data_IF_261825327715
#
_entry.id   IF_261825327715
#
_cell.length_a   1.000
_cell.length_b   1.000
_cell.length_c   1.000
_cell.angle_alpha   90.00
_cell.angle_beta   90.00
_cell.angle_gamma   90.00
#
_symmetry.space_group_name_H-M   'P 1'
#
loop_
_entity.id
_entity.type
_entity.pdbx_description
1 polymer ?
#
# COMPACT_ATOMS: atom_id res chain seq x y z
N UNK A 1 5.35 23.20 17.51
CA UNK A 1 4.67 22.33 18.19
C UNK A 1 4.30 23.03 19.82
N UNK A 2 3.02 22.83 20.17
CA UNK A 2 2.98 22.89 21.98
C UNK A 2 2.74 21.62 22.27
N UNK A 3 2.34 21.49 23.58
CA UNK A 3 2.35 20.09 24.80
C UNK A 3 0.50 20.14 24.16
N UNK A 4 0.11 21.13 24.03
CA UNK A 4 -1.55 20.84 23.31
C UNK A 4 -1.74 19.91 22.16
N UNK A 5 -0.70 20.16 21.11
CA UNK A 5 -1.18 19.59 19.62
C UNK A 5 -0.37 18.28 19.90
N UNK A 6 0.54 17.64 20.30
CA UNK A 6 0.88 16.81 21.01
C UNK A 6 -0.25 15.61 21.38
N UNK A 7 -0.69 15.96 22.67
CA UNK A 7 -2.00 15.44 23.64
C UNK A 7 -3.15 15.21 22.46
N UNK A 8 -3.51 16.23 21.98
CA UNK A 8 -4.22 16.39 20.44
C UNK A 8 -4.33 14.86 19.42
N UNK A 9 -2.79 14.83 19.07
CA UNK A 9 -2.23 13.48 18.05
C UNK A 9 -2.46 12.65 19.42
N UNK A 10 -1.62 12.47 20.31
CA UNK A 10 -2.47 10.89 21.04
C UNK A 10 -3.72 10.59 21.57
N UNK A 11 -4.25 11.88 21.77
CA UNK A 11 -6.19 11.68 21.76
C UNK A 11 -6.69 10.87 20.67
N UNK A 12 -5.80 11.30 19.11
CA UNK A 12 -6.64 11.32 17.93
C UNK A 12 -6.20 9.63 18.07
N UNK A 13 -5.11 9.32 17.95
CA UNK A 13 -4.24 8.51 17.77
C UNK A 13 -4.96 7.02 18.87
N UNK A 14 -5.39 7.50 20.08
CA UNK A 14 -5.73 6.58 21.50
C UNK A 14 -7.74 6.44 20.42
N UNK A 15 -8.10 7.55 19.85
CA UNK A 15 -9.68 7.42 18.94
C UNK A 15 -9.84 6.29 18.72
N UNK A 16 -9.16 5.39 17.78
CA UNK A 16 -9.42 4.24 16.96
C UNK A 16 -9.76 2.99 17.90
N UNK A 17 -8.58 2.83 18.47
CA UNK A 17 -8.60 1.63 19.85
C UNK A 17 -9.95 2.03 20.44
N UNK A 18 -9.73 3.10 21.25
CA UNK A 18 -11.05 3.44 21.95
C UNK A 18 -12.83 3.09 21.49
N UNK A 19 -12.60 3.16 20.32
CA UNK A 19 -13.77 3.21 19.65
C UNK A 19 -14.15 1.99 18.95
N UNK A 20 -12.97 1.02 18.80
CA UNK A 20 -13.31 -0.59 18.57
C UNK A 20 -13.68 -1.28 19.75
N UNK A 21 -13.03 -0.73 21.08
CA UNK A 21 -13.23 -1.26 22.15
C UNK A 21 -14.59 -1.58 22.57
N UNK A 22 -15.22 -0.28 22.58
CA UNK A 22 -17.01 -0.16 22.86
C UNK A 22 -18.14 -0.64 21.61
N UNK A 23 -17.40 -0.97 20.47
CA UNK A 23 -18.41 -1.36 19.74
C UNK A 23 -18.49 -2.93 19.02
N UNK A 24 -19.28 -3.45 19.44
CA UNK A 24 -19.38 -4.96 18.82
C UNK A 24 -19.83 -5.33 17.19
N UNK A 25 -19.25 -4.18 16.39
CA UNK A 25 -19.44 -4.36 14.83
C UNK A 25 -17.85 -4.18 14.12
N UNK A 26 -17.61 -5.16 13.22
CA UNK A 26 -16.94 -5.47 12.43
C UNK A 26 -15.55 -3.95 12.04
N UNK A 27 -15.91 -2.73 12.30
CA UNK A 27 -15.09 -1.80 12.26
C UNK A 27 -13.52 -1.73 12.40
N UNK A 28 -12.53 -1.83 10.92
CA UNK A 28 -11.64 -1.76 11.53
C UNK A 28 -11.00 -0.60 12.06
N UNK A 29 -9.95 -0.97 13.22
CA UNK A 29 -9.39 0.08 13.73
C UNK A 29 -8.94 1.10 13.03
N UNK A 30 -7.66 0.54 12.31
CA UNK A 30 -7.14 2.13 11.05
C UNK A 30 -8.61 2.78 10.52
N UNK A 31 -9.61 2.26 10.10
CA UNK A 31 -10.76 3.47 9.59
C UNK A 31 -11.34 4.70 10.61
N UNK A 32 -11.01 4.24 11.89
CA UNK A 32 -11.57 4.96 12.54
C UNK A 32 -10.15 6.06 13.14
N UNK A 33 -8.75 5.71 13.17
CA UNK A 33 -7.58 6.09 13.06
C UNK A 33 -7.55 7.65 11.69
N UNK A 34 -7.44 6.28 10.72
CA UNK A 34 -7.49 7.04 9.62
C UNK A 34 -8.47 8.65 9.34
N UNK A 35 -9.80 8.30 9.79
CA UNK A 35 -10.91 9.37 9.98
C UNK A 35 -10.62 10.41 10.66
N UNK A 36 -9.99 10.18 12.32
CA UNK A 36 -9.62 10.91 12.91
C UNK A 36 -8.98 11.87 12.49
N UNK A 37 -7.81 11.23 11.40
CA UNK A 37 -6.59 12.08 10.88
C UNK A 37 -6.80 13.00 10.14
N UNK A 38 -8.01 12.75 9.18
CA UNK A 38 -9.00 13.40 7.94
C UNK A 38 -9.90 14.42 8.62
N UNK A 39 -10.44 14.40 9.71
CA UNK A 39 -11.37 15.30 10.56
C UNK A 39 -10.13 16.39 10.99
N UNK A 40 -8.60 16.33 11.86
CA UNK A 40 -8.15 17.17 12.21
C UNK A 40 -6.95 17.75 11.62
N UNK A 41 -6.51 17.42 10.26
CA UNK A 41 -5.62 17.27 9.61
C UNK A 41 -6.22 18.29 8.62
N UNK A 42 -5.26 18.53 7.49
CA UNK A 42 -5.73 19.71 6.86
C UNK A 42 -6.89 19.87 5.93
N UNK A 43 -7.21 18.76 5.69
CA UNK A 43 -8.83 18.37 5.24
C UNK A 43 -10.08 18.68 5.99
N UNK A 44 -10.17 18.88 7.06
CA UNK A 44 -11.04 19.01 7.94
C UNK A 44 -10.86 20.28 9.08
N UNK A 45 -10.41 20.05 10.19
CA UNK A 45 -10.68 21.37 10.75
C UNK A 45 -8.89 22.04 11.12
N UNK A 46 -7.88 21.75 10.11
CA UNK A 46 -6.55 22.26 9.96
C UNK A 46 -5.55 22.52 11.19
N UNK A 47 -5.90 21.74 12.44
CA UNK A 47 -5.84 21.84 13.72
C UNK A 47 -4.10 21.37 13.53
N UNK A 48 -4.04 20.07 12.71
CA UNK A 48 -2.56 19.52 12.86
C UNK A 48 -1.64 19.67 11.42
N UNK A 49 -0.72 20.56 11.57
CA UNK A 49 -0.10 20.75 10.32
C UNK A 49 1.27 19.86 10.14
N UNK A 50 1.05 18.84 9.10
CA UNK A 50 1.40 17.68 8.83
C UNK A 50 3.59 18.09 8.46
N UNK A 51 3.01 19.33 8.15
CA UNK A 51 5.05 19.82 7.98
C UNK A 51 5.70 20.43 9.06
N UNK A 52 5.29 20.09 10.42
CA UNK A 52 6.15 20.17 11.21
C UNK A 52 7.07 18.83 11.86
N UNK A 53 8.37 18.78 12.18
CA UNK A 53 9.46 18.02 11.88
C UNK A 53 9.37 17.05 13.10
N UNK A 54 8.11 17.69 14.36
CA UNK A 54 7.90 16.64 15.11
C UNK A 54 6.84 15.91 15.23
N UNK A 55 6.06 16.25 14.47
CA UNK A 55 4.55 15.39 13.60
C UNK A 55 5.17 14.17 12.69
N UNK A 56 6.18 14.51 12.27
CA UNK A 56 6.77 13.77 11.19
C UNK A 56 7.87 12.73 11.44
N UNK A 57 8.61 13.02 12.27
CA UNK A 57 9.29 12.36 13.33
C UNK A 57 8.22 11.31 13.72
N UNK A 58 7.14 11.87 14.29
CA UNK A 58 6.50 10.71 15.41
C UNK A 58 5.60 9.81 14.34
N UNK A 59 5.39 10.01 12.80
CA UNK A 59 4.91 9.38 12.09
C UNK A 59 5.62 8.48 11.78
N UNK A 60 7.00 8.51 11.57
CA UNK A 60 7.99 7.79 11.00
C UNK A 60 8.47 6.73 12.18
N UNK A 61 8.38 7.34 13.00
CA UNK A 61 8.34 6.00 14.52
C UNK A 61 7.59 5.48 14.87
N UNK A 62 6.64 5.96 14.76
CA UNK A 62 5.45 4.69 15.20
C UNK A 62 4.99 3.85 13.90
N UNK A 63 5.65 4.57 12.04
CA UNK A 63 5.52 3.10 11.14
C UNK A 63 6.34 2.46 11.11
N UNK A 64 7.19 2.86 11.72
CA UNK A 64 8.68 1.82 11.72
C UNK A 64 8.32 0.66 12.99
N UNK A 65 7.37 1.10 14.40
CA UNK A 65 7.53 0.71 15.01
C UNK A 65 6.44 -0.55 14.44
N UNK A 66 5.47 0.02 14.01
CA UNK A 66 4.37 -0.90 13.15
C UNK A 66 4.72 -2.17 12.62
N UNK A 67 5.45 -1.42 11.58
CA UNK A 67 6.07 -2.66 10.63
C UNK A 67 7.08 -3.33 11.59
N UNK A 68 7.90 -2.68 12.23
CA UNK A 68 8.62 -3.90 13.34
C UNK A 68 7.91 -4.97 13.41
N UNK A 69 6.62 -4.62 14.54
CA UNK A 69 5.83 -5.41 14.79
C UNK A 69 5.14 -6.52 14.36
N UNK A 70 4.21 -5.75 13.06
CA UNK A 70 4.28 -6.41 11.94
C UNK A 70 5.15 -7.51 11.50
N UNK A 71 6.44 -7.51 11.44
CA UNK A 71 7.30 -8.18 10.85
C UNK A 71 7.70 -9.89 11.92
N UNK A 72 7.54 -8.79 13.33
CA UNK A 72 8.14 -10.21 13.91
C UNK A 72 7.28 -11.04 13.80
N UNK A 73 5.58 -10.92 13.86
CA UNK A 73 4.57 -11.95 13.74
C UNK A 73 4.76 -12.79 12.26
N UNK A 74 5.52 -12.43 11.26
CA UNK A 74 5.73 -12.97 10.04
C UNK A 74 6.82 -14.61 10.63
N UNK A 75 5.72 -15.36 10.31
CA UNK A 75 7.10 -17.15 10.19
C UNK A 75 8.18 -16.80 8.86
N UNK A 76 9.13 -16.05 9.02
CA UNK A 76 10.00 -16.05 8.10
C UNK A 76 10.82 -18.24 7.85
N UNK A 77 10.28 -18.89 9.00
CA UNK A 77 10.92 -19.93 9.12
C UNK A 77 10.50 -20.86 8.23
N UNK A 78 9.37 -20.31 7.54
CA UNK A 78 8.09 -21.40 6.73
C UNK A 78 9.18 -21.39 5.16
N UNK A 79 9.25 -23.15 4.78
CA UNK A 79 10.40 -23.27 3.58
C UNK A 79 9.44 -22.61 2.46
N UNK A 80 8.28 -22.50 2.91
CA UNK A 80 7.07 -22.48 1.37
C UNK A 80 7.04 -21.17 1.63
N UNK A 81 7.21 -20.33 2.55
CA UNK A 81 6.90 -18.67 2.04
C UNK A 81 8.35 -18.27 1.86
N UNK A 82 9.39 -18.57 1.98
CA UNK A 82 10.66 -18.09 1.66
C UNK A 82 10.64 -18.68 0.10
N UNK A 83 9.82 -19.60 -0.13
CA UNK A 83 9.98 -20.17 -2.14
C UNK A 83 9.34 -19.11 -2.79
N UNK A 84 8.33 -18.94 -2.24
CA UNK A 84 6.78 -17.87 -2.46
C UNK A 84 7.66 -16.55 -2.66
N UNK A 85 8.57 -16.03 -1.73
CA UNK A 85 9.16 -15.00 -1.89
C UNK A 85 10.81 -14.39 -2.67
N UNK A 86 11.01 -15.76 -2.70
CA UNK A 86 12.13 -16.22 -3.95
C UNK A 86 11.73 -15.78 -4.93
N UNK A 87 10.65 -16.60 -5.52
CA UNK A 87 10.54 -16.89 -6.75
C UNK A 87 9.53 -15.11 -7.41
N UNK A 88 8.76 -14.27 -6.66
CA UNK A 88 8.12 -13.17 -6.37
C UNK A 88 9.58 -12.32 -6.06
N UNK A 89 10.58 -11.95 -5.79
CA UNK A 89 11.51 -11.15 -5.95
C UNK A 89 12.05 -11.39 -7.06
N UNK A 90 12.34 -12.73 -7.89
CA UNK A 90 13.21 -12.99 -9.04
C UNK A 90 11.95 -12.46 -9.84
N UNK A 91 10.82 -12.37 -9.91
CA UNK A 91 10.46 -12.02 -11.01
C UNK A 91 10.40 -10.23 -10.89
N UNK A 92 10.27 -9.87 -9.87
CA UNK A 92 10.13 -8.11 -9.44
C UNK A 92 11.70 -7.56 -9.77
N UNK A 93 12.83 -8.56 -9.77
CA UNK A 93 14.28 -7.96 -10.28
C UNK A 93 14.18 -8.11 -11.71
N UNK A 94 13.52 -9.18 -12.09
CA UNK A 94 13.64 -9.18 -13.62
C UNK A 94 12.61 -8.36 -14.29
N UNK A 95 11.81 -7.75 -13.20
CA UNK A 95 10.38 -6.86 -14.40
C UNK A 95 10.88 -5.87 -14.09
N UNK A 96 11.93 -5.16 -12.78
CA UNK A 96 12.06 -4.18 -12.64
C UNK A 96 13.24 -4.01 -13.74
N UNK A 97 14.06 -4.44 -14.15
CA UNK A 97 15.51 -5.02 -15.08
C UNK A 97 14.47 -4.16 -16.66
N UNK A 98 13.89 -5.14 -16.69
CA UNK A 98 12.73 -4.71 -17.80
C UNK A 98 12.15 -3.61 -17.95
N UNK A 99 11.75 -3.05 -17.59
CA UNK A 99 11.06 -1.59 -17.27
C UNK A 99 12.49 -0.38 -17.38
N UNK A 100 13.32 -0.83 -17.22
CA UNK A 100 14.54 0.13 -17.25
C UNK A 100 14.72 0.16 -18.61
N UNK A 101 14.77 -0.71 -19.44
CA UNK A 101 14.81 -0.89 -20.76
C UNK A 101 13.69 -0.64 -21.82
N UNK A 102 12.50 -0.37 -21.18
CA UNK A 102 11.04 0.17 -21.84
C UNK A 102 11.36 1.16 -22.23
N UNK A 103 12.49 2.40 -21.76
CA UNK A 103 11.76 4.36 -22.10
C UNK A 103 12.05 4.36 -23.78
N UNK A 104 12.77 3.38 -24.83
CA UNK A 104 13.38 3.97 -26.25
C UNK A 104 11.90 3.73 -27.16
N UNK A 105 10.27 3.71 -26.60
CA UNK A 105 9.56 3.87 -27.46
C UNK A 105 8.50 4.81 -27.62
N UNK A 106 8.39 5.70 -28.52
CA UNK A 106 7.64 6.97 -28.74
C UNK A 106 5.70 6.69 -28.48
N UNK A 107 5.38 8.14 -28.02
CA UNK A 107 3.96 8.68 -27.72
C UNK A 107 3.08 8.41 -27.72
N UNK A 108 2.35 8.74 -26.87
CA UNK A 108 0.49 8.96 -26.48
C UNK A 108 0.07 7.95 -25.60
N UNK A 109 0.45 8.20 -24.02
CA UNK A 109 -0.02 7.41 -23.07
C UNK A 109 -0.20 7.35 -22.21
N UNK A 110 -0.73 8.51 -21.69
CA UNK A 110 -1.02 9.12 -20.73
C UNK A 110 -0.49 8.64 -18.97
N UNK A 111 0.78 9.53 -18.50
CA UNK A 111 0.71 9.90 -17.30
C UNK A 111 1.39 10.96 -17.09
N UNK A 112 1.62 11.71 -18.51
CA UNK A 112 2.30 13.44 -18.28
C UNK A 112 1.14 14.16 -17.30
N UNK A 113 -0.14 14.31 -17.85
CA UNK A 113 -0.93 15.15 -17.10
C UNK A 113 -1.01 15.24 -15.13
N UNK A 114 -0.15 13.98 -14.60
CA UNK A 114 0.04 14.09 -13.50
C UNK A 114 1.31 14.81 -13.09
N UNK A 115 2.73 14.71 -13.78
CA UNK A 115 3.45 15.43 -13.80
C UNK A 115 3.78 16.93 -14.03
N UNK A 116 2.43 17.50 -14.39
CA UNK A 116 2.17 18.81 -14.48
C UNK A 116 1.70 19.11 -13.80
N UNK A 117 1.19 19.03 -12.59
CA UNK A 117 1.08 19.29 -11.85
C UNK A 117 1.52 19.58 -10.65
N UNK A 118 2.90 18.76 -10.84
CA UNK A 118 3.93 18.92 -9.83
C UNK A 118 5.23 20.14 -10.17
N UNK A 119 5.18 20.33 -11.39
CA UNK A 119 5.77 21.14 -12.25
C UNK A 119 5.74 22.68 -11.71
N UNK A 120 4.55 23.05 -10.97
CA UNK A 120 3.67 24.45 -10.60
C UNK A 120 4.47 24.75 -9.13
N UNK A 121 4.92 23.73 -8.61
CA UNK A 121 5.24 23.64 -7.38
C UNK A 121 6.98 24.20 -6.82
N UNK A 122 7.27 24.10 -8.26
CA UNK A 122 8.60 24.00 -8.14
C UNK A 122 9.45 23.91 -6.97
N UNK A 123 9.34 22.54 -6.83
CA UNK A 123 10.28 21.60 -6.49
C UNK A 123 10.67 20.06 -6.86
N UNK A 124 10.17 19.64 -7.85
CA UNK A 124 10.28 18.62 -8.53
C UNK A 124 11.02 18.90 -10.12
N UNK A 125 11.89 18.24 -10.36
CA UNK A 125 12.60 18.69 -11.78
C UNK A 125 12.09 17.48 -12.56
N UNK A 126 11.66 17.89 -13.54
CA UNK A 126 10.94 16.85 -14.74
C UNK A 126 11.15 15.45 -14.93
N UNK A 127 12.61 15.05 -14.61
CA UNK A 127 13.09 14.10 -14.80
C UNK A 127 12.14 13.06 -13.30
N UNK A 128 12.28 13.72 -11.87
CA UNK A 128 12.09 13.03 -10.66
C UNK A 128 10.33 12.59 -10.82
N UNK A 129 9.40 13.47 -11.94
CA UNK A 129 8.04 13.55 -12.02
C UNK A 129 7.81 11.80 -12.62
N UNK A 130 8.03 12.18 -13.79
CA UNK A 130 8.57 10.92 -15.10
C UNK A 130 9.18 9.52 -13.96
N UNK A 131 10.14 9.25 -13.35
CA UNK A 131 10.51 8.64 -12.33
C UNK A 131 9.30 8.05 -11.33
N UNK A 132 8.70 9.29 -10.87
CA UNK A 132 7.75 8.66 -9.80
C UNK A 132 5.94 8.14 -11.02
N UNK A 133 6.03 8.25 -11.88
CA UNK A 133 5.10 7.41 -12.41
C UNK A 133 5.54 6.40 -13.09
N UNK A 134 6.82 6.34 -13.51
CA UNK A 134 7.20 4.71 -13.61
C UNK A 134 7.39 3.62 -12.52
N UNK A 135 8.02 4.62 -11.30
CA UNK A 135 7.72 3.43 -10.45
C UNK A 135 6.28 3.19 -9.85
N UNK A 136 5.54 4.01 -10.48
CA UNK A 136 4.15 3.46 -9.90
C UNK A 136 3.49 2.54 -11.06
N UNK A 137 3.48 2.30 -12.76
CA UNK A 137 3.15 2.17 -13.31
C UNK A 137 3.95 0.55 -12.85
N UNK A 138 5.18 0.49 -12.99
CA UNK A 138 6.07 -0.66 -12.58
C UNK A 138 5.08 -1.32 -11.59
N UNK A 139 4.90 -1.02 -10.33
CA UNK A 139 4.05 -1.69 -9.06
C UNK A 139 3.13 -1.88 -9.65
N UNK A 140 2.11 -1.63 -10.40
CA UNK A 140 0.78 -2.21 -10.89
C UNK A 140 1.08 -3.01 -11.87
N UNK A 141 1.77 -3.48 -12.90
CA UNK A 141 1.94 -3.90 -13.75
C UNK A 141 1.90 -5.40 -13.14
N UNK A 142 3.64 -5.08 -12.56
CA UNK A 142 4.28 -6.32 -11.29
C UNK A 142 2.34 -7.03 -10.74
N UNK A 143 1.69 -6.48 -10.24
CA UNK A 143 0.28 -6.68 -9.19
C UNK A 143 -0.27 -7.05 -10.36
N UNK A 144 -0.66 -6.68 -11.43
CA UNK A 144 -1.44 -7.51 -12.45
C UNK A 144 -0.68 -8.85 -12.75
N UNK A 145 0.46 -9.03 -13.32
CA UNK A 145 0.53 -9.60 -14.11
C UNK A 145 1.11 -11.34 -12.51
N UNK A 146 1.37 -10.73 -11.79
CA UNK A 146 1.68 -11.68 -10.70
C UNK A 146 0.03 -12.80 -10.43
N UNK A 147 -1.20 -11.74 -10.30
CA UNK A 147 -2.50 -12.33 -10.49
C UNK A 147 -2.76 -13.16 -11.70
N UNK A 148 -2.28 -12.72 -12.68
CA UNK A 148 -2.97 -13.83 -13.86
C UNK A 148 -1.98 -15.23 -14.07
N UNK A 149 -0.83 -15.04 -13.30
CA UNK A 149 0.03 -15.94 -13.44
C UNK A 149 -0.19 -16.94 -12.17
N UNK A 150 -0.91 -16.19 -11.41
CA UNK A 150 -1.76 -17.19 -10.11
C UNK A 150 -3.05 -18.09 -10.71
N UNK A 151 -3.86 -17.27 -11.49
CA UNK A 151 -4.62 -17.99 -11.76
C UNK A 151 -4.40 -18.74 -12.83
N UNK A 152 -3.77 -18.64 -14.31
CA UNK A 152 -3.24 -19.91 -15.01
C UNK A 152 -2.89 -20.79 -14.32
N UNK A 153 -2.24 -20.93 -13.50
CA UNK A 153 -1.99 -22.21 -11.79
C UNK A 153 -2.88 -22.50 -11.34
N UNK A 154 -3.79 -22.15 -11.18
CA UNK A 154 -5.60 -22.05 -9.97
C UNK A 154 -6.37 -23.29 -10.69
N UNK A 155 -6.17 -23.32 -12.23
CA UNK A 155 -7.09 -24.78 -13.03
C UNK A 155 -6.13 -25.72 -13.47
N UNK A 156 -6.23 -26.50 -12.50
CA UNK A 156 -6.22 -28.20 -13.29
C UNK A 156 -7.85 -28.97 -12.05
N UNK A 157 -8.73 -29.13 -12.50
CA UNK A 157 -8.98 -30.26 -12.25
C UNK A 157 -10.25 -30.46 -10.80
N UNK A 158 -11.91 -29.94 -11.16
CA UNK A 158 -13.00 -30.49 -10.55
C UNK A 158 -14.36 -30.89 -11.31
N UNK A 159 -13.82 -31.44 -12.48
CA UNK A 159 -14.67 -32.22 -12.83
C UNK A 159 -15.11 -33.29 -12.22
N UNK A 160 -16.42 -32.72 -11.81
CA UNK A 160 -17.19 -33.68 -10.86
C UNK A 160 -18.05 -34.51 -11.80
N UNK A 161 -17.97 -36.02 -11.86
CA UNK A 161 -18.74 -36.91 -13.28
C UNK A 161 -20.61 -36.65 -12.20
N UNK A 162 -21.11 -36.59 -13.35
CA UNK A 162 -22.60 -36.81 -12.76
C UNK A 162 -23.10 -38.38 -12.34
N UNK A 163 -23.27 -38.53 -11.31
CA UNK A 163 -23.38 -39.82 -10.17
C UNK A 163 -24.76 -40.39 -11.23
N UNK A 164 -25.02 -41.42 -11.61
CA UNK A 164 -26.01 -41.77 -12.34
C UNK A 164 -26.72 -42.36 -11.15
N UNK A 165 -27.62 -42.11 -10.89
CA UNK A 165 -28.56 -42.51 -9.93
C UNK A 165 -29.46 -43.19 -10.87
N UNK A 166 -29.59 -44.76 -10.18
CA UNK A 166 -29.99 -46.05 -10.58
C UNK A 166 -31.26 -46.05 -10.76
N UNK A 167 -32.17 -46.33 -11.63
CA UNK A 167 -33.38 -47.46 -11.87
C UNK A 167 -33.67 -47.74 -10.53
N UNK A 168 -35.21 -46.86 -10.57
CA UNK A 168 -36.05 -47.26 -10.37
C UNK A 168 -36.99 -48.04 -10.64
#
# INVERSE_FOLDING_TARGET
MSLGDLALIVAAGLAGPLLAAGRRGFVPVVAGEILAGVILGRSGFDVIHADDATVSFLAEAGFAMLMLTVGMHIPLRDRRLRRALGRRALAAGVAAIAASFGELSDRDGVPAAVVQIGLQEHVITPALGAALTLAALTTLGFCALGTDLLRRRATPSASVPPTPLGVG
#
